data_IF_475034873788
#
_entry.id   IF_475034873788
#
_cell.length_a   1.000
_cell.length_b   1.000
_cell.length_c   1.000
_cell.angle_alpha   90.00
_cell.angle_beta   90.00
_cell.angle_gamma   90.00
#
_symmetry.space_group_name_H-M   'P 1'
#
loop_
_entity.id
_entity.type
_entity.pdbx_description
1 polymer ?
#
# COMPACT_ATOMS: atom_id res chain seq x y z
N UNK A 1 -7.67 9.84 22.96
CA UNK A 1 -8.28 10.47 24.39
C UNK A 1 -7.74 9.24 25.26
N UNK A 2 -7.95 7.47 25.03
CA UNK A 2 -7.68 6.66 26.18
C UNK A 2 -6.15 6.97 26.56
N UNK A 3 -5.71 6.82 25.33
CA UNK A 3 -3.85 7.04 25.48
C UNK A 3 -3.49 8.29 26.68
N UNK A 4 -4.15 9.54 26.04
CA UNK A 4 -4.11 10.53 27.16
C UNK A 4 -4.82 10.84 28.60
N UNK A 5 -5.57 9.89 29.05
CA UNK A 5 -6.15 9.65 29.84
C UNK A 5 -5.50 8.68 31.12
N UNK A 6 -5.23 8.09 30.05
CA UNK A 6 -4.13 6.45 31.10
C UNK A 6 -2.68 7.69 31.65
N UNK A 7 -1.90 8.18 30.61
CA UNK A 7 -1.11 8.75 30.66
C UNK A 7 -0.91 9.82 31.79
N UNK A 8 -2.12 11.01 31.99
CA UNK A 8 -2.60 11.72 32.96
C UNK A 8 -2.66 11.01 33.84
N UNK A 9 -3.32 9.92 34.47
CA UNK A 9 -3.48 9.28 35.48
C UNK A 9 -2.47 8.33 36.62
N UNK A 10 -1.14 8.05 35.21
CA UNK A 10 -0.06 7.72 35.27
C UNK A 10 0.94 8.54 36.20
N UNK A 11 0.51 9.59 35.68
CA UNK A 11 1.11 11.30 35.80
C UNK A 11 1.04 11.58 36.76
N UNK A 12 -0.14 11.49 37.58
CA UNK A 12 -0.76 11.92 38.59
C UNK A 12 -0.35 11.25 39.65
N UNK A 13 -0.32 9.87 39.69
CA UNK A 13 -0.02 8.36 40.40
C UNK A 13 1.75 9.30 40.95
N UNK A 14 2.01 8.81 39.97
CA UNK A 14 3.77 9.21 39.72
C UNK A 14 4.10 10.54 40.50
N UNK A 15 3.34 11.61 40.36
CA UNK A 15 4.18 13.04 41.48
C UNK A 15 3.07 12.27 42.40
N UNK A 16 1.88 12.11 42.85
CA UNK A 16 1.48 11.62 44.11
C UNK A 16 2.45 10.96 45.18
N UNK A 17 2.89 10.10 44.52
CA UNK A 17 4.15 9.31 45.07
C UNK A 17 5.35 10.12 45.14
N UNK A 18 5.67 10.43 44.47
CA UNK A 18 7.59 11.32 44.14
C UNK A 18 7.31 12.50 45.03
N UNK A 19 5.85 12.97 45.12
CA UNK A 19 5.63 14.31 45.97
C UNK A 19 5.84 13.92 47.77
N UNK A 20 5.39 12.60 48.57
CA UNK A 20 5.42 11.66 49.08
C UNK A 20 6.53 12.19 49.82
N UNK A 21 7.63 10.98 48.76
CA UNK A 21 8.99 11.30 49.15
C UNK A 21 9.83 12.24 49.43
N UNK A 22 9.49 13.24 48.14
CA UNK A 22 10.01 14.72 49.13
C UNK A 22 9.84 15.97 49.86
N UNK A 23 8.51 15.37 50.36
CA UNK A 23 7.58 16.01 51.92
C UNK A 23 8.41 14.80 53.06
N UNK A 24 9.06 13.84 52.90
CA UNK A 24 9.56 13.06 54.15
C UNK A 24 11.21 13.56 53.99
N UNK A 25 11.76 13.85 53.08
CA UNK A 25 13.11 14.29 52.77
C UNK A 25 12.72 16.15 53.15
N UNK A 26 12.03 16.55 52.74
CA UNK A 26 11.92 18.12 53.42
C UNK A 26 11.69 18.01 54.89
N UNK A 27 10.85 17.05 55.46
CA UNK A 27 10.88 16.87 57.13
C UNK A 27 12.25 16.71 57.76
N UNK A 28 12.56 15.40 57.07
CA UNK A 28 14.03 14.46 57.47
C UNK A 28 15.13 16.50 57.74
N UNK A 29 14.98 17.10 56.58
CA UNK A 29 16.34 18.61 56.43
C UNK A 29 15.94 19.42 57.94
N UNK A 30 14.17 19.29 58.02
CA UNK A 30 13.94 20.27 59.29
C UNK A 30 14.33 19.65 60.63
N UNK A 31 14.50 18.04 60.89
CA UNK A 31 15.03 17.78 61.97
C UNK A 31 16.46 17.11 62.36
N UNK A 32 17.21 17.62 61.45
CA UNK A 32 18.68 17.62 61.98
C UNK A 32 19.11 18.31 63.54
N UNK A 33 18.51 19.46 63.57
CA UNK A 33 18.74 20.00 65.01
C UNK A 33 18.13 19.31 65.89
N UNK A 34 17.03 18.16 65.74
CA UNK A 34 16.49 17.06 66.86
C UNK A 34 17.79 16.24 66.85
N UNK A 35 17.68 15.91 65.16
CA UNK A 35 18.66 14.51 65.49
C UNK A 35 20.04 14.94 66.11
N UNK A 36 20.40 15.86 66.25
CA UNK A 36 21.72 16.42 66.75
C UNK A 36 22.04 15.54 68.21
N UNK A 37 20.54 16.50 68.62
CA UNK A 37 20.35 16.04 69.87
C UNK A 37 20.29 14.92 70.87
N UNK A 38 19.54 14.06 69.97
CA UNK A 38 19.29 12.61 69.60
C UNK A 38 20.91 11.68 69.73
N UNK A 39 21.55 11.96 68.67
CA UNK A 39 22.84 11.60 68.79
C UNK A 39 23.86 12.20 70.29
N UNK A 40 23.60 13.20 70.80
CA UNK A 40 24.53 13.41 71.82
C UNK A 40 23.79 12.49 73.20
N UNK A 41 22.45 12.59 73.08
CA UNK A 41 21.77 11.89 74.20
C UNK A 41 22.44 10.44 74.19
N UNK A 42 22.53 9.52 72.95
CA UNK A 42 22.42 8.55 73.06
C UNK A 42 24.20 8.23 73.24
N UNK A 43 25.16 8.93 72.69
CA UNK A 43 26.69 8.71 73.45
C UNK A 43 27.06 9.40 74.68
N UNK A 44 26.01 9.96 75.44
CA UNK A 44 26.27 10.52 76.56
C UNK A 44 26.01 9.26 77.69
N UNK A 45 24.53 8.95 77.30
CA UNK A 45 23.82 8.03 78.33
C UNK A 45 23.41 6.91 77.64
N UNK A 46 23.96 6.04 76.62
CA UNK A 46 23.72 4.91 75.92
C UNK A 46 22.17 4.72 75.84
N UNK A 47 20.95 5.91 76.39
CA UNK A 47 19.45 4.60 76.20
C UNK A 47 18.31 5.83 76.37
N UNK A 48 17.60 5.61 75.06
CA UNK A 48 16.62 6.37 74.77
C UNK A 48 15.52 6.07 75.27
N UNK A 49 15.35 5.33 77.00
CA UNK A 49 13.97 4.91 77.47
C UNK A 49 13.74 6.44 77.87
N UNK A 50 14.37 7.39 78.22
CA UNK A 50 14.21 8.41 78.84
C UNK A 50 12.74 9.28 78.15
N UNK A 51 13.15 9.27 76.46
CA UNK A 51 12.41 9.31 76.30
C UNK A 51 11.28 8.95 75.52
N UNK A 52 10.77 8.05 76.62
CA UNK A 52 9.54 7.11 76.25
C UNK A 52 8.55 7.48 77.36
N UNK A 53 9.12 8.40 78.40
CA UNK A 53 8.44 9.28 79.62
C UNK A 53 7.17 10.30 78.70
N UNK A 54 5.95 9.99 79.32
CA UNK A 54 4.71 11.27 78.58
C UNK A 54 5.65 12.86 78.83
N UNK A 55 5.72 13.61 78.02
CA UNK A 55 5.71 14.28 77.54
C UNK A 55 7.10 14.71 77.43
N UNK A 56 8.14 13.96 77.38
CA UNK A 56 9.66 14.09 77.17
C UNK A 56 10.04 14.36 75.98
N UNK A 57 9.38 14.38 74.95
CA UNK A 57 9.25 14.16 73.42
C UNK A 57 9.55 15.55 73.18
N UNK A 58 8.05 15.97 73.50
CA UNK A 58 7.64 17.22 73.19
C UNK A 58 8.38 18.07 73.93
N UNK A 59 8.74 18.15 75.01
CA UNK A 59 9.71 19.02 75.59
C UNK A 59 11.09 19.29 74.60
N UNK A 60 11.40 18.22 74.39
CA UNK A 60 13.06 18.12 73.62
C UNK A 60 13.09 19.04 72.60
N UNK A 61 11.27 18.53 71.86
CA UNK A 61 11.45 19.33 70.42
C UNK A 61 11.16 21.14 71.08
N UNK A 62 10.20 21.23 71.80
CA UNK A 62 9.94 22.56 72.36
C UNK A 62 11.50 23.40 72.30
N UNK A 63 12.35 22.67 73.41
CA UNK A 63 13.63 23.35 73.85
C UNK A 63 14.07 23.27 72.47
N UNK A 64 14.62 22.49 71.63
CA UNK A 64 15.22 22.34 70.70
C UNK A 64 14.93 23.81 69.43
N UNK A 65 13.26 23.88 69.26
CA UNK A 65 12.71 25.28 68.38
C UNK A 65 12.88 26.35 69.36
N UNK A 66 12.93 26.40 70.56
CA UNK A 66 13.70 28.11 71.09
C UNK A 66 14.95 28.04 71.22
N UNK A 67 15.55 27.24 71.60
CA UNK A 67 17.33 27.42 71.42
C UNK A 67 17.27 28.03 69.46
N UNK A 68 16.34 27.54 68.60
CA UNK A 68 16.50 28.10 67.41
C UNK A 68 16.30 29.33 67.08
N UNK A 69 15.16 29.82 67.82
CA UNK A 69 14.83 30.78 67.68
C UNK A 69 15.72 31.85 68.21
N UNK A 70 15.69 31.67 69.39
CA UNK A 70 16.81 32.75 70.27
C UNK A 70 18.07 32.79 69.24
N UNK A 71 18.77 32.04 68.61
CA UNK A 71 20.01 32.21 67.62
C UNK A 71 19.61 32.38 66.68
N UNK A 72 17.99 32.76 65.85
CA UNK A 72 17.76 33.49 65.00
C UNK A 72 17.47 34.76 65.18
N UNK A 73 16.96 35.42 66.63
CA UNK A 73 17.34 36.54 66.89
C UNK A 73 18.31 37.23 66.88
N UNK A 74 19.65 36.61 67.53
CA UNK A 74 20.89 37.23 67.81
C UNK A 74 21.73 37.46 66.48
N UNK A 75 22.49 38.70 66.55
CA UNK A 75 23.72 38.38 65.41
C UNK A 75 24.67 37.75 65.53
N UNK A 76 24.87 37.09 67.22
CA UNK A 76 26.20 36.54 67.03
C UNK A 76 25.76 35.25 67.28
N UNK A 77 25.09 34.69 66.92
CA UNK A 77 24.18 33.31 66.75
C UNK A 77 24.78 32.80 65.53
N UNK A 78 24.03 33.79 64.66
CA UNK A 78 24.69 33.45 62.98
C UNK A 78 25.93 33.22 62.84
N UNK A 79 27.13 33.56 63.33
CA UNK A 79 28.38 33.55 63.26
C UNK A 79 28.95 32.05 64.01
N UNK A 80 27.93 31.53 65.40
CA UNK A 80 28.37 30.39 65.98
C UNK A 80 27.78 29.06 65.20
N UNK A 81 26.39 29.66 64.00
CA UNK A 81 25.92 28.68 63.38
C UNK A 81 26.86 28.15 62.14
N UNK A 82 27.50 29.31 61.97
CA UNK A 82 28.55 28.23 60.82
C UNK A 82 29.99 28.39 61.57
N UNK A 83 30.03 28.58 62.34
CA UNK A 83 31.35 27.50 63.38
C UNK A 83 31.22 26.12 63.65
N UNK A 84 29.95 25.74 63.84
CA UNK A 84 29.47 24.92 64.37
C UNK A 84 29.40 24.66 65.98
N UNK A 85 29.46 25.68 66.70
CA UNK A 85 29.70 26.09 68.28
C UNK A 85 28.22 26.35 69.05
N UNK A 86 27.04 25.55 68.50
CA UNK A 86 25.83 25.13 69.10
C UNK A 86 25.73 24.22 70.21
N UNK A 87 25.75 24.53 71.32
CA UNK A 87 25.87 23.77 72.53
C UNK A 87 24.45 23.56 72.83
N UNK A 88 23.72 22.51 72.35
CA UNK A 88 22.71 21.79 72.35
C UNK A 88 22.41 20.71 74.24
N UNK A 89 23.51 21.17 75.32
CA UNK A 89 23.26 20.22 76.49
C UNK A 89 21.33 20.90 76.92
N UNK A 90 21.16 19.38 76.70
CA UNK A 90 19.57 19.15 76.94
C UNK A 90 19.60 18.61 78.57
N UNK A 91 19.79 19.11 79.69
CA UNK A 91 19.20 18.39 81.19
C UNK A 91 17.93 18.37 81.26
N UNK A 92 17.09 16.84 81.57
CA UNK A 92 15.60 16.42 81.79
C UNK A 92 15.44 17.24 82.83
N UNK A 93 15.99 17.92 83.36
CA UNK A 93 15.79 18.12 85.27
C UNK A 93 16.33 19.32 85.77
N UNK A 94 16.84 20.40 84.77
CA UNK A 94 16.79 21.89 85.31
C UNK A 94 16.08 23.01 84.79
N UNK A 95 14.83 22.58 84.21
CA UNK A 95 13.76 23.74 83.85
C UNK A 95 12.61 23.42 84.11
N UNK A 96 12.12 23.39 85.51
CA UNK A 96 10.89 23.53 85.64
C UNK A 96 9.40 24.16 84.56
N UNK A 97 9.40 23.20 83.28
CA UNK A 97 8.50 23.17 82.58
C UNK A 97 7.37 23.37 83.28
N UNK A 98 6.13 24.19 82.83
CA UNK A 98 4.68 24.07 83.05
C UNK A 98 4.65 22.38 82.65
N UNK A 99 3.70 22.11 83.75
CA UNK A 99 2.95 20.64 83.14
C UNK A 99 2.11 21.18 81.41
N UNK A 100 2.31 20.44 80.84
CA UNK A 100 1.61 20.59 79.17
C UNK A 100 0.31 20.42 79.72
N UNK A 101 -0.69 20.77 79.33
CA UNK A 101 -1.82 20.72 79.20
C UNK A 101 -2.34 19.91 77.54
N UNK A 102 -3.09 19.01 77.29
CA UNK A 102 -3.16 18.02 76.28
C UNK A 102 -3.26 18.79 74.80
N UNK A 103 -2.36 20.12 74.78
CA UNK A 103 -3.12 20.87 73.08
C UNK A 103 -1.81 19.89 72.34
N UNK A 104 -2.12 19.30 71.45
CA UNK A 104 -1.50 18.59 70.41
C UNK A 104 -0.70 19.68 69.13
N UNK A 105 -1.64 20.52 69.37
CA UNK A 105 -1.36 22.05 68.52
C UNK A 105 0.04 22.75 68.90
N UNK A 106 0.94 22.39 69.64
CA UNK A 106 1.87 23.65 69.91
C UNK A 106 3.84 22.92 69.55
N UNK A 107 3.12 21.57 69.21
CA UNK A 107 4.41 21.31 67.98
C UNK A 107 4.24 21.58 67.13
N UNK A 108 5.85 21.54 66.22
CA UNK A 108 5.57 22.00 64.77
C UNK A 108 5.52 21.29 63.84
N UNK A 109 4.85 22.14 63.00
CA UNK A 109 4.32 21.23 62.00
C UNK A 109 5.19 19.64 61.25
N UNK A 110 6.28 20.27 61.22
CA UNK A 110 6.99 18.60 60.39
C UNK A 110 7.09 17.95 61.38
N UNK A 111 7.49 17.58 62.92
CA UNK A 111 7.65 16.60 63.71
C UNK A 111 6.13 15.80 63.52
N UNK A 112 5.11 16.20 63.04
CA UNK A 112 3.98 15.43 63.04
C UNK A 112 4.28 14.78 61.88
N UNK A 113 3.79 12.92 61.95
CA UNK A 113 3.91 11.85 61.35
C UNK A 113 5.42 11.65 61.43
N UNK A 114 6.18 11.96 62.36
CA UNK A 114 7.25 11.47 62.54
C UNK A 114 7.59 10.78 63.72
N UNK A 115 7.81 9.50 63.60
CA UNK A 115 8.38 8.67 64.99
C UNK A 115 9.59 8.72 64.96
N UNK A 116 10.33 8.53 66.13
CA UNK A 116 11.53 7.80 66.50
C UNK A 116 11.84 6.11 67.01
N UNK A 117 12.43 5.90 66.59
CA UNK A 117 13.03 3.97 66.45
C UNK A 117 14.28 4.04 67.14
N UNK A 118 14.33 2.97 68.40
CA UNK A 118 15.89 2.73 68.79
C UNK A 118 16.66 2.15 67.83
N UNK A 119 18.06 1.38 68.20
CA UNK A 119 18.75 0.43 67.00
C UNK A 119 17.85 -0.49 66.74
N UNK A 120 16.92 -1.27 67.53
CA UNK A 120 16.23 -2.38 67.12
C UNK A 120 15.25 -2.14 66.66
N UNK A 121 14.63 -1.12 66.58
CA UNK A 121 13.34 -0.87 65.59
C UNK A 121 12.49 -0.49 66.32
N UNK A 122 12.39 -0.36 68.01
CA UNK A 122 11.12 -0.74 68.72
C UNK A 122 10.84 1.04 68.83
N UNK A 123 9.47 1.46 68.88
CA UNK A 123 9.40 2.68 68.85
C UNK A 123 10.01 3.33 70.71
N UNK A 124 10.28 4.56 70.35
CA UNK A 124 10.49 5.93 71.44
C UNK A 124 9.78 6.57 71.79
N UNK A 125 9.57 7.31 70.63
CA UNK A 125 8.85 8.64 70.55
C UNK A 125 7.98 9.14 69.59
N UNK A 126 7.28 9.97 70.09
CA UNK A 126 6.77 10.97 68.47
C UNK A 126 5.20 10.05 67.96
N UNK A 127 4.82 10.29 66.79
CA UNK A 127 3.66 10.13 66.34
C UNK A 127 3.59 8.59 65.87
N UNK A 128 3.05 7.75 66.79
CA UNK A 128 2.91 5.86 65.58
C UNK A 128 2.77 6.27 64.15
N UNK A 129 3.44 5.87 63.21
CA UNK A 129 3.37 5.55 62.12
C UNK A 129 3.26 4.21 61.31
N UNK A 130 1.93 3.67 60.55
CA UNK A 130 2.47 2.18 60.50
C UNK A 130 3.47 2.73 59.27
N UNK A 131 4.22 1.04 59.53
CA UNK A 131 5.49 1.06 58.29
C UNK A 131 5.33 0.73 56.97
N UNK A 132 4.01 0.92 56.67
CA UNK A 132 3.51 0.69 54.80
C UNK A 132 3.44 1.98 54.39
N UNK A 133 3.46 2.86 55.10
CA UNK A 133 2.94 4.45 54.89
C UNK A 133 4.57 5.17 54.78
N UNK A 134 5.44 4.98 55.62
CA UNK A 134 6.31 5.51 55.67
C UNK A 134 8.00 5.23 55.33
N UNK A 135 8.82 6.44 55.30
CA UNK A 135 10.03 6.32 54.96
C UNK A 135 10.97 6.12 56.02
N UNK A 136 11.94 5.12 56.45
CA UNK A 136 12.72 5.21 57.46
C UNK A 136 13.96 5.80 56.88
N UNK A 137 14.45 6.69 58.24
CA UNK A 137 15.87 7.57 57.83
C UNK A 137 16.88 6.80 58.81
N UNK A 138 17.59 6.21 58.94
CA UNK A 138 18.87 5.46 60.38
C UNK A 138 19.60 6.94 60.52
N UNK A 139 19.76 6.94 61.97
CA UNK A 139 20.42 8.21 62.41
C UNK A 139 21.66 7.37 63.18
N UNK A 140 22.97 8.25 62.62
CA UNK A 140 24.66 7.45 62.24
C UNK A 140 25.13 8.22 63.64
N UNK A 141 25.46 7.56 64.34
CA UNK A 141 26.69 8.37 65.44
C UNK A 141 27.87 8.81 64.93
N UNK A 142 29.04 8.98 65.46
CA UNK A 142 30.32 9.40 64.46
C UNK A 142 30.99 8.05 64.44
N UNK A 143 31.23 6.69 64.40
CA UNK A 143 31.27 5.95 64.50
C UNK A 143 30.51 4.99 63.26
N UNK A 144 29.74 5.99 62.61
CA UNK A 144 28.89 5.19 61.59
C UNK A 144 27.90 4.86 62.16
N UNK A 145 27.85 4.10 63.71
CA UNK A 145 26.68 3.26 63.84
C UNK A 145 25.43 3.57 63.47
N UNK A 146 24.12 2.88 63.35
CA UNK A 146 22.82 3.73 63.78
C UNK A 146 22.41 3.20 64.92
N UNK A 147 22.08 4.27 65.59
CA UNK A 147 22.00 4.53 66.88
C UNK A 147 20.39 4.33 66.84
N UNK A 148 19.58 5.07 66.23
CA UNK A 148 18.49 5.21 66.30
C UNK A 148 17.79 5.73 64.59
N UNK A 149 16.69 5.92 64.51
CA UNK A 149 16.18 5.64 63.31
C UNK A 149 14.82 6.72 63.23
N UNK A 150 15.31 7.52 62.33
CA UNK A 150 13.52 8.03 61.88
C UNK A 150 12.27 7.43 61.44
N UNK A 151 10.91 7.34 61.60
CA UNK A 151 10.08 6.86 60.68
C UNK A 151 9.67 7.80 60.23
N UNK A 152 9.54 8.44 59.29
CA UNK A 152 8.72 9.76 58.58
C UNK A 152 7.27 9.26 57.54
N UNK A 153 6.42 9.37 57.75
CA UNK A 153 5.03 9.06 56.93
C UNK A 153 5.14 9.99 55.60
N UNK A 154 4.71 9.40 54.96
CA UNK A 154 5.01 9.80 53.29
C UNK A 154 3.46 10.72 52.88
N UNK A 155 3.88 11.49 52.23
CA UNK A 155 2.52 12.52 52.23
C UNK A 155 2.14 13.85 52.96
N UNK A 156 1.44 14.65 52.41
CA UNK A 156 1.18 15.85 53.27
C UNK A 156 0.42 15.51 54.45
N UNK A 157 0.74 15.94 55.87
CA UNK A 157 -0.43 16.04 56.86
C UNK A 157 -1.85 15.83 56.55
N UNK A 158 -2.90 15.53 56.84
CA UNK A 158 -4.39 15.44 56.76
C UNK A 158 -4.57 17.23 56.90
N UNK A 159 -3.91 17.98 57.09
CA UNK A 159 -4.20 19.36 57.34
C UNK A 159 -2.95 20.55 57.58
N UNK A 160 -2.06 19.77 56.36
CA UNK A 160 -1.60 20.87 55.37
C UNK A 160 -1.73 21.79 54.55
N UNK A 161 -2.08 22.68 54.54
CA UNK A 161 -3.17 23.71 53.17
C UNK A 161 -1.79 24.00 51.85
N UNK A 162 -0.72 23.57 52.16
CA UNK A 162 0.33 23.77 51.08
C UNK A 162 0.25 22.23 50.30
N UNK A 163 0.14 21.41 51.01
CA UNK A 163 0.12 20.21 50.29
C UNK A 163 -1.43 19.83 49.53
N UNK A 164 -2.25 20.63 50.12
CA UNK A 164 -3.65 20.40 49.43
C UNK A 164 -3.68 21.27 48.41
N UNK A 165 -3.07 22.85 48.72
CA UNK A 165 -3.12 23.79 47.20
C UNK A 165 -1.93 23.28 46.30
N UNK A 166 -1.33 22.58 46.61
CA UNK A 166 -0.29 22.06 45.71
C UNK A 166 -0.95 20.84 44.63
N UNK A 167 -1.93 19.91 45.49
CA UNK A 167 -2.63 19.21 44.84
C UNK A 167 -4.06 19.54 43.88
N UNK A 168 -4.81 20.68 44.19
CA UNK A 168 -5.44 20.83 43.64
C UNK A 168 -4.97 21.86 42.34
N UNK A 169 -3.85 22.61 42.64
CA UNK A 169 -3.34 23.30 41.46
C UNK A 169 -2.51 22.11 40.25
N UNK A 170 -2.45 21.02 40.29
CA UNK A 170 -1.90 20.03 39.97
C UNK A 170 -3.01 19.34 38.75
N UNK A 171 -4.10 19.34 40.00
CA UNK A 171 -5.40 18.49 38.99
C UNK A 171 -6.29 19.68 38.34
N UNK A 172 -6.22 21.12 38.21
CA UNK A 172 -6.43 21.80 37.53
C UNK A 172 -5.73 21.74 35.75
N UNK A 173 -4.08 21.59 36.45
CA UNK A 173 -3.28 21.89 35.01
C UNK A 173 -3.60 20.52 34.20
N UNK A 174 -3.34 19.34 34.84
CA UNK A 174 -3.49 18.09 33.72
C UNK A 174 -5.38 17.98 33.43
N UNK A 175 -6.33 18.54 33.96
CA UNK A 175 -7.72 19.33 33.30
C UNK A 175 -7.53 20.05 32.13
N UNK A 176 -6.65 20.98 32.36
CA UNK A 176 -6.37 21.82 31.15
C UNK A 176 -5.40 21.07 30.02
N UNK A 177 -4.58 20.22 30.58
CA UNK A 177 -3.82 19.68 29.31
C UNK A 177 -4.49 19.06 28.59
N UNK A 178 -5.58 17.53 29.19
CA UNK A 178 -6.39 16.90 28.82
C UNK A 178 -7.53 17.63 27.66
N UNK A 179 -7.82 18.43 28.15
CA UNK A 179 -8.90 19.64 27.23
C UNK A 179 -8.17 19.89 26.27
N UNK A 180 -7.14 20.55 26.10
CA UNK A 180 -6.44 21.25 25.17
C UNK A 180 -5.82 19.69 23.68
N UNK A 181 -5.60 19.34 24.48
CA UNK A 181 -5.57 17.48 23.95
C UNK A 181 -6.31 17.18 22.76
N UNK A 182 -7.52 17.29 24.11
CA UNK A 182 -9.07 16.86 23.56
C UNK A 182 -9.22 17.51 22.30
N UNK A 183 -9.45 18.38 22.60
CA UNK A 183 -9.41 19.72 21.11
C UNK A 183 -8.70 19.52 19.51
N UNK A 184 -7.11 19.21 20.28
CA UNK A 184 -6.39 19.68 19.81
C UNK A 184 -6.89 17.98 18.46
N UNK A 185 -6.94 17.11 19.20
CA UNK A 185 -7.23 15.46 18.56
C UNK A 185 -8.59 15.93 17.66
N UNK A 186 -9.06 16.85 18.35
CA UNK A 186 -11.05 16.77 17.56
C UNK A 186 -10.33 17.96 15.74
N UNK A 187 -10.03 18.38 15.99
CA UNK A 187 -9.41 19.50 15.04
C UNK A 187 -8.93 18.72 14.17
N UNK A 188 -7.49 18.12 14.54
CA UNK A 188 -6.65 16.95 13.26
C UNK A 188 -7.65 15.88 13.00
N UNK A 189 -8.60 15.32 13.52
CA UNK A 189 -9.37 14.21 12.99
C UNK A 189 -10.29 15.04 11.66
N UNK A 190 -10.84 16.24 12.47
CA UNK A 190 -11.80 16.95 11.35
C UNK A 190 -10.70 17.22 10.53
N UNK A 191 -9.50 17.83 10.03
CA UNK A 191 -9.09 18.00 9.18
C UNK A 191 -8.42 16.53 8.44
N UNK A 192 -8.09 16.02 8.60
CA UNK A 192 -8.11 14.35 7.99
C UNK A 192 -8.92 13.91 7.26
N UNK A 193 -10.13 14.11 8.20
CA UNK A 193 -11.68 13.75 7.67
C UNK A 193 -12.06 14.16 6.60
N UNK A 194 -11.58 15.52 6.62
CA UNK A 194 -12.35 16.91 5.44
C UNK A 194 -11.06 16.19 3.85
N UNK A 195 -9.96 16.10 4.25
CA UNK A 195 -8.67 16.12 2.95
C UNK A 195 -8.99 14.13 2.84
N UNK A 196 -9.58 13.51 3.61
CA UNK A 196 -9.92 12.67 2.83
C UNK A 196 -11.25 12.10 2.34
N UNK A 197 -12.13 12.65 2.51
CA UNK A 197 -13.44 12.15 2.51
C UNK A 197 -13.80 12.96 1.05
N UNK A 198 -13.58 14.09 0.42
CA UNK A 198 -13.87 15.07 -0.67
C UNK A 198 -12.98 13.67 -2.44
N UNK A 199 -11.79 13.77 -2.16
CA UNK A 199 -11.37 12.65 -3.55
C UNK A 199 -12.22 11.51 -2.92
N UNK A 200 -12.21 11.00 -2.13
CA UNK A 200 -13.33 9.56 -1.85
C UNK A 200 -14.32 9.55 -2.40
N UNK A 201 -15.02 10.78 -2.01
CA UNK A 201 -16.49 10.60 -3.07
C UNK A 201 -16.57 11.02 -4.47
N UNK A 202 -15.16 11.63 -5.17
CA UNK A 202 -14.73 11.76 -6.07
C UNK A 202 -14.89 10.19 -7.21
N UNK A 203 -13.90 9.98 -6.17
CA UNK A 203 -13.36 8.24 -6.40
C UNK A 203 -15.04 7.23 -6.81
N UNK A 204 -15.46 7.61 -5.52
CA UNK A 204 -16.29 6.40 -5.52
C UNK A 204 -17.46 6.82 -6.89
N UNK A 205 -17.84 8.19 -6.95
CA UNK A 205 -18.73 8.69 -8.01
C UNK A 205 -18.62 8.54 -9.56
N UNK A 206 -17.10 8.57 -9.70
CA UNK A 206 -16.45 8.34 -11.04
C UNK A 206 -16.43 6.65 -11.18
N UNK A 207 -16.63 5.77 -9.95
CA UNK A 207 -16.75 4.70 -10.04
C UNK A 207 -18.02 4.03 -10.51
N UNK A 208 -19.15 4.72 -9.87
CA UNK A 208 -20.68 4.58 -10.20
C UNK A 208 -20.75 4.43 -11.35
N UNK A 209 -20.55 6.14 -12.17
CA UNK A 209 -20.59 6.32 -13.32
C UNK A 209 -19.68 5.27 -14.32
N UNK A 210 -18.87 4.73 -14.72
CA UNK A 210 -18.94 3.84 -15.42
C UNK A 210 -19.14 2.68 -14.69
N UNK A 211 -19.91 1.95 -14.09
CA UNK A 211 -20.58 1.13 -13.91
C UNK A 211 -21.94 0.89 -14.06
N UNK A 212 -22.31 2.08 -14.38
CA UNK A 212 -23.20 2.83 -14.75
C UNK A 212 -23.35 2.58 -16.29
N UNK A 213 -22.44 2.47 -17.02
CA UNK A 213 -21.96 2.44 -18.75
C UNK A 213 -21.62 3.85 -18.97
N UNK A 214 -20.88 4.46 -18.04
CA UNK A 214 -20.52 6.08 -18.87
C UNK A 214 -19.19 5.93 -18.65
N UNK A 215 -18.28 5.05 -19.78
CA UNK A 215 -17.06 5.29 -20.26
C UNK A 215 -16.21 6.46 -20.10
N UNK A 216 -17.06 7.36 -20.59
CA UNK A 216 -16.09 9.05 -21.05
C UNK A 216 -15.73 9.48 -19.23
N UNK A 217 -16.26 9.02 -18.20
CA UNK A 217 -16.05 9.65 -17.04
C UNK A 217 -14.48 9.73 -17.07
N UNK A 218 -13.94 10.70 -16.35
CA UNK A 218 -12.63 11.44 -16.18
C UNK A 218 -12.51 11.44 -14.54
N UNK A 219 -11.49 11.39 -14.10
CA UNK A 219 -11.14 12.36 -12.41
C UNK A 219 -10.02 13.14 -12.77
N UNK A 220 -10.32 14.18 -12.31
CA UNK A 220 -9.41 15.35 -12.11
C UNK A 220 -7.98 14.88 -11.12
N UNK A 221 -6.86 14.45 -12.01
CA UNK A 221 -5.89 13.94 -11.82
C UNK A 221 -4.61 14.80 -11.37
N UNK A 222 -4.92 16.00 -10.85
CA UNK A 222 -4.20 17.17 -10.43
C UNK A 222 -2.81 17.48 -8.93
N UNK A 223 -3.07 16.11 -8.62
CA UNK A 223 -2.25 15.97 -7.67
C UNK A 223 -1.35 14.78 -7.58
N UNK A 224 0.16 15.33 -7.07
CA UNK A 224 1.14 14.48 -7.15
C UNK A 224 1.13 13.79 -5.87
N UNK A 225 0.19 13.29 -5.74
CA UNK A 225 0.36 11.97 -3.92
C UNK A 225 -0.44 10.66 -4.77
N UNK A 226 -0.47 9.88 -3.48
CA UNK A 226 -1.13 8.24 -4.20
C UNK A 226 -2.40 8.50 -4.38
N UNK A 227 -3.28 9.74 -4.23
CA UNK A 227 -4.59 9.63 -4.61
C UNK A 227 -4.61 10.21 -6.06
N UNK A 228 -3.83 11.12 -6.37
CA UNK A 228 -3.46 11.60 -7.84
C UNK A 228 -3.09 10.67 -8.84
N UNK A 229 -2.17 9.22 -8.45
CA UNK A 229 -1.62 8.21 -9.09
C UNK A 229 -3.37 7.38 -9.23
N UNK A 230 -3.90 6.63 -8.17
CA UNK A 230 -5.27 6.15 -8.30
C UNK A 230 -5.91 7.18 -9.06
N UNK A 231 -6.47 8.20 -9.19
CA UNK A 231 -7.32 8.91 -10.51
C UNK A 231 -6.06 8.73 -12.08
N UNK A 232 -5.01 8.73 -11.71
CA UNK A 232 -4.56 8.48 -13.34
C UNK A 232 -4.87 6.93 -13.04
N UNK A 233 -4.36 6.09 -12.82
CA UNK A 233 -5.18 4.43 -12.98
C UNK A 233 -6.55 4.27 -13.38
N UNK A 234 -7.39 5.05 -12.45
CA UNK A 234 -8.50 5.09 -13.02
C UNK A 234 -8.75 5.70 -14.41
N UNK A 235 -8.46 7.03 -14.81
CA UNK A 235 -8.47 7.34 -16.37
C UNK A 235 -8.03 6.33 -17.42
N UNK A 236 -6.88 5.84 -17.10
CA UNK A 236 -5.97 4.90 -17.89
C UNK A 236 -7.27 3.72 -17.90
N UNK A 237 -7.57 2.96 -17.09
CA UNK A 237 -8.44 1.84 -16.78
C UNK A 237 -9.54 1.87 -18.07
N UNK A 238 -10.79 3.86 -17.28
CA UNK A 238 -11.04 4.17 -17.96
C UNK A 238 -11.13 3.73 -19.35
N UNK A 239 -10.24 4.66 -19.96
CA UNK A 239 -9.82 4.92 -21.23
C UNK A 239 -9.67 3.48 -22.22
N UNK A 240 -8.80 2.28 -21.76
CA UNK A 240 -8.98 1.00 -21.98
C UNK A 240 -10.29 0.52 -22.36
N UNK A 241 -10.87 0.77 -21.48
CA UNK A 241 -12.39 0.12 -21.73
C UNK A 241 -13.12 0.75 -22.65
N UNK A 242 -13.29 1.84 -22.46
CA UNK A 242 -13.84 2.79 -23.88
C UNK A 242 -13.35 2.69 -25.28
N UNK A 243 -12.08 2.55 -25.09
CA UNK A 243 -11.34 1.60 -26.51
C UNK A 243 -11.83 0.19 -26.79
N UNK A 244 -12.14 -0.32 -25.96
CA UNK A 244 -12.63 -1.76 -26.38
C UNK A 244 -13.98 -1.60 -26.61
N UNK A 245 -15.38 -1.25 -25.44
CA UNK A 245 -15.94 -1.13 -25.82
C UNK A 245 -16.60 -0.40 -27.84
N UNK A 246 -15.91 0.59 -27.86
CA UNK A 246 -15.71 1.41 -28.93
C UNK A 246 -15.35 0.47 -30.51
N UNK A 247 -14.55 -0.52 -29.87
CA UNK A 247 -13.66 -1.22 -31.48
C UNK A 247 -14.61 -2.85 -31.09
N UNK A 248 -15.58 -2.97 -29.99
CA UNK A 248 -16.84 -4.04 -30.00
C UNK A 248 -17.36 -3.46 -30.81
N UNK A 249 -18.26 -2.50 -30.57
CA UNK A 249 -19.44 -1.79 -31.61
C UNK A 249 -19.07 -1.69 -32.74
N UNK A 250 -17.90 -1.53 -33.19
CA UNK A 250 -17.90 -1.28 -34.52
C UNK A 250 -17.24 -2.45 -35.06
N UNK A 251 -16.94 -3.44 -34.32
CA UNK A 251 -16.87 -5.13 -34.82
C UNK A 251 -18.10 -5.45 -35.21
N UNK A 252 -19.43 -5.00 -34.17
CA UNK A 252 -20.79 -5.56 -34.53
C UNK A 252 -21.42 -5.07 -35.82
N UNK A 253 -21.30 -3.63 -36.30
CA UNK A 253 -21.58 -3.13 -36.97
C UNK A 253 -20.96 -3.68 -38.68
N UNK A 254 -19.53 -3.58 -38.56
CA UNK A 254 -18.86 -4.27 -40.04
C UNK A 254 -19.06 -5.55 -40.35
N UNK A 255 -19.59 -6.60 -39.15
CA UNK A 255 -20.28 -7.75 -39.26
C UNK A 255 -21.03 -7.96 -39.92
N UNK A 256 -22.30 -7.33 -39.17
CA UNK A 256 -23.60 -7.20 -39.59
C UNK A 256 -23.40 -6.10 -41.09
N UNK A 257 -23.28 -5.67 -41.39
CA UNK A 257 -22.55 -5.26 -42.88
C UNK A 257 -22.39 -6.10 -44.07
N UNK A 258 -21.33 -6.95 -43.81
CA UNK A 258 -20.37 -7.82 -44.74
C UNK A 258 -21.45 -9.24 -44.53
N UNK A 259 -21.95 -9.40 -43.42
CA UNK A 259 -23.18 -10.28 -43.73
C UNK A 259 -24.35 -10.05 -44.61
N UNK A 260 -24.99 -8.92 -44.14
CA UNK A 260 -26.03 -8.65 -45.17
C UNK A 260 -25.62 -8.01 -46.82
N UNK A 261 -24.62 -8.00 -47.09
CA UNK A 261 -24.49 -8.02 -48.54
C UNK A 261 -24.47 -9.29 -49.41
N UNK A 262 -23.50 -10.33 -49.05
CA UNK A 262 -23.90 -11.36 -49.95
C UNK A 262 -25.29 -12.30 -49.65
N UNK A 263 -26.24 -11.78 -48.14
CA UNK A 263 -27.07 -12.68 -47.89
C UNK A 263 -28.40 -11.68 -48.74
N UNK A 264 -28.34 -10.11 -49.05
CA UNK A 264 -29.15 -9.20 -50.28
C UNK A 264 -28.93 -9.58 -51.56
N UNK A 265 -27.61 -10.40 -51.80
CA UNK A 265 -27.40 -10.71 -52.97
C UNK A 265 -28.42 -12.39 -53.36
N UNK A 266 -27.80 -12.81 -52.54
CA UNK A 266 -28.75 -14.33 -52.42
C UNK A 266 -30.01 -14.08 -52.53
N UNK A 267 -30.75 -13.91 -51.85
CA UNK A 267 -32.42 -13.22 -51.86
C UNK A 267 -32.41 -12.40 -52.95
N UNK A 268 -32.32 -11.81 -53.61
CA UNK A 268 -32.21 -11.07 -55.05
C UNK A 268 -32.21 -11.72 -56.14
N UNK A 269 -31.19 -12.95 -56.36
CA UNK A 269 -31.02 -13.99 -57.01
C UNK A 269 -32.27 -14.71 -57.42
N UNK A 270 -32.52 -15.03 -56.35
CA UNK A 270 -33.52 -16.33 -55.77
C UNK A 270 -34.65 -15.72 -56.11
N UNK A 271 -35.03 -14.44 -55.46
CA UNK A 271 -36.61 -13.81 -55.73
C UNK A 271 -36.60 -13.32 -57.27
N UNK A 272 -35.32 -13.24 -57.94
CA UNK A 272 -35.84 -12.83 -59.83
C UNK A 272 -35.39 -14.20 -60.76
N UNK A 273 -34.93 -14.91 -60.27
CA UNK A 273 -35.47 -16.32 -60.68
C UNK A 273 -36.95 -17.16 -60.26
N UNK A 274 -37.39 -16.96 -59.32
CA UNK A 274 -38.68 -17.22 -58.67
C UNK A 274 -39.92 -16.23 -59.76
N UNK A 275 -39.54 -15.15 -60.34
CA UNK A 275 -39.77 -14.21 -60.99
C UNK A 275 -39.87 -14.62 -62.37
N UNK A 276 -39.43 -15.22 -62.86
CA UNK A 276 -38.81 -15.63 -64.22
C UNK A 276 -38.02 -14.54 -64.85
N UNK A 277 -36.71 -13.13 -64.05
CA UNK A 277 -36.78 -12.34 -64.48
C UNK A 277 -35.12 -12.80 -65.12
N UNK A 278 -34.80 -14.18 -64.10
CA UNK A 278 -33.47 -14.65 -64.40
C UNK A 278 -33.96 -15.89 -64.84
N UNK A 279 -33.51 -16.82 -65.49
CA UNK A 279 -33.79 -18.14 -66.08
C UNK A 279 -32.58 -18.92 -65.13
N UNK A 280 -33.31 -19.77 -64.49
CA UNK A 280 -32.85 -21.18 -64.00
C UNK A 280 -32.03 -22.02 -64.51
N UNK A 281 -30.61 -21.92 -64.46
CA UNK A 281 -29.61 -22.56 -64.98
C UNK A 281 -28.81 -23.06 -64.31
N UNK A 282 -27.92 -24.20 -64.46
CA UNK A 282 -27.05 -24.85 -63.63
C UNK A 282 -26.04 -23.86 -63.01
N UNK A 283 -25.65 -22.66 -64.26
CA UNK A 283 -24.77 -21.28 -63.96
C UNK A 283 -25.34 -20.76 -62.63
N UNK A 284 -26.27 -19.95 -62.90
CA UNK A 284 -26.74 -19.48 -61.13
C UNK A 284 -26.55 -20.25 -60.39
N UNK A 285 -27.36 -21.64 -60.10
CA UNK A 285 -27.53 -22.22 -59.18
C UNK A 285 -25.49 -22.15 -59.05
N UNK A 286 -24.65 -22.41 -59.10
CA UNK A 286 -23.42 -22.29 -59.20
C UNK A 286 -22.98 -21.41 -58.55
N UNK A 287 -23.40 -20.24 -58.92
CA UNK A 287 -23.32 -18.74 -58.32
C UNK A 287 -24.06 -18.64 -57.28
N UNK A 288 -24.88 -19.25 -56.92
CA UNK A 288 -25.69 -19.14 -55.65
C UNK A 288 -24.81 -20.07 -54.75
N UNK A 289 -24.31 -21.01 -55.33
CA UNK A 289 -23.47 -22.33 -54.25
C UNK A 289 -22.21 -21.84 -53.42
N UNK A 290 -21.46 -20.94 -54.82
CA UNK A 290 -19.99 -19.83 -54.56
C UNK A 290 -20.38 -19.24 -53.05
N UNK A 291 -22.01 -18.07 -53.32
CA UNK A 291 -22.03 -16.58 -52.63
C UNK A 291 -22.32 -17.73 -51.14
N UNK A 292 -22.98 -18.79 -51.01
CA UNK A 292 -22.82 -19.68 -49.75
C UNK A 292 -21.61 -20.15 -49.22
N UNK A 293 -21.02 -20.80 -50.26
CA UNK A 293 -19.45 -21.11 -49.68
C UNK A 293 -18.22 -20.17 -49.16
N UNK A 294 -18.89 -18.57 -49.89
CA UNK A 294 -18.37 -17.42 -49.39
C UNK A 294 -18.37 -16.58 -47.77
N UNK A 295 -19.83 -17.09 -48.03
CA UNK A 295 -20.45 -16.84 -46.69
C UNK A 295 -20.02 -17.88 -45.59
N UNK A 296 -19.98 -19.13 -45.36
CA UNK A 296 -19.63 -20.13 -44.73
C UNK A 296 -17.96 -19.90 -43.67
N UNK A 297 -16.76 -19.47 -45.46
CA UNK A 297 -15.45 -18.69 -45.20
C UNK A 297 -15.93 -17.70 -44.26
N UNK A 298 -16.70 -16.73 -44.40
CA UNK A 298 -16.99 -14.89 -43.74
C UNK A 298 -16.98 -15.46 -42.00
N UNK A 299 -18.11 -16.75 -41.81
CA UNK A 299 -18.85 -17.04 -40.44
C UNK A 299 -17.37 -17.60 -39.97
N UNK A 300 -16.72 -18.93 -40.56
CA UNK A 300 -15.40 -19.23 -39.87
C UNK A 300 -14.68 -18.14 -39.02
N UNK A 301 -14.13 -17.48 -40.78
CA UNK A 301 -12.98 -16.11 -40.29
C UNK A 301 -13.47 -14.95 -38.75
N UNK A 302 -14.98 -15.08 -39.02
CA UNK A 302 -15.64 -14.59 -37.93
C UNK A 302 -14.95 -14.86 -36.44
N UNK A 303 -15.46 -16.25 -36.32
CA UNK A 303 -15.33 -17.35 -34.97
C UNK A 303 -13.62 -17.22 -35.13
N UNK A 304 -12.92 -17.53 -35.61
CA UNK A 304 -11.43 -17.32 -35.54
C UNK A 304 -10.99 -15.82 -35.04
N UNK A 305 -11.61 -14.72 -35.45
CA UNK A 305 -11.02 -13.61 -34.95
C UNK A 305 -11.63 -13.09 -33.34
N UNK A 306 -12.95 -13.98 -33.32
CA UNK A 306 -13.95 -13.70 -31.76
C UNK A 306 -12.58 -14.59 -30.73
N UNK A 307 -12.21 -15.81 -31.12
CA UNK A 307 -11.21 -16.96 -30.90
C UNK A 307 -10.22 -15.88 -30.18
N UNK A 308 -9.54 -15.21 -31.64
CA UNK A 308 -8.57 -14.75 -31.19
C UNK A 308 -8.68 -13.28 -29.81
N UNK A 309 -9.28 -12.27 -30.14
CA UNK A 309 -9.54 -11.71 -28.90
C UNK A 309 -9.71 -12.06 -27.91
N UNK A 310 -10.18 -13.38 -27.21
CA UNK A 310 -10.70 -13.60 -25.57
C UNK A 310 -9.78 -14.47 -25.32
N UNK A 311 -8.29 -14.18 -26.00
CA UNK A 311 -6.90 -14.88 -25.17
C UNK A 311 -7.32 -16.46 -25.78
N UNK A 312 -8.36 -17.00 -26.31
CA UNK A 312 -8.45 -18.59 -25.98
C UNK A 312 -8.25 -19.44 -27.82
N UNK A 313 -7.20 -19.01 -27.98
CA UNK A 313 -6.64 -20.38 -29.12
C UNK A 313 -6.32 -21.96 -28.86
N UNK A 314 -7.11 -22.54 -28.41
CA UNK A 314 -7.03 -23.78 -27.97
C UNK A 314 -5.76 -24.36 -29.14
N UNK A 315 -4.08 -24.39 -28.93
CA UNK A 315 -3.20 -24.56 -30.23
C UNK A 315 -2.62 -25.92 -29.46
N UNK A 316 -3.01 -26.82 -30.27
CA UNK A 316 -1.99 -28.59 -30.35
C UNK A 316 -0.34 -28.37 -30.75
N UNK A 317 0.38 -27.69 -29.62
CA UNK A 317 1.46 -27.13 -30.46
C UNK A 317 2.74 -28.37 -30.50
N UNK A 318 2.83 -28.91 -31.51
CA UNK A 318 3.67 -29.35 -32.16
C UNK A 318 4.71 -29.15 -32.72
N UNK A 319 6.48 -29.93 -32.74
CA UNK A 319 7.35 -30.03 -33.78
C UNK A 319 7.27 -30.00 -34.81
N UNK A 320 7.10 -29.23 -35.42
CA UNK A 320 6.96 -29.28 -37.07
C UNK A 320 8.11 -28.73 -37.94
N UNK A 321 8.63 -29.00 -39.24
CA UNK A 321 9.44 -28.29 -39.85
C UNK A 321 8.78 -27.53 -41.02
N UNK A 322 9.48 -26.32 -40.93
CA UNK A 322 8.89 -25.24 -41.52
C UNK A 322 9.25 -25.46 -42.88
N UNK A 323 9.73 -26.06 -43.14
CA UNK A 323 10.21 -26.04 -45.32
C UNK A 323 8.89 -27.02 -45.76
N UNK A 324 8.47 -27.92 -45.15
CA UNK A 324 7.83 -29.42 -45.18
C UNK A 324 6.66 -28.79 -45.00
N UNK A 325 6.08 -27.52 -44.50
CA UNK A 325 4.57 -27.22 -44.16
C UNK A 325 4.40 -26.18 -45.08
N UNK A 326 5.56 -25.61 -45.78
CA UNK A 326 5.47 -24.38 -47.11
C UNK A 326 5.33 -25.03 -48.48
N UNK A 327 5.68 -26.42 -48.53
CA UNK A 327 6.05 -27.22 -49.40
C UNK A 327 4.32 -27.69 -49.63
N UNK A 328 4.01 -28.61 -49.00
CA UNK A 328 2.48 -28.72 -48.53
C UNK A 328 1.71 -27.52 -48.87
N UNK A 329 1.72 -26.39 -48.55
CA UNK A 329 1.05 -24.93 -48.76
C UNK A 329 1.26 -24.43 -50.43
N UNK A 330 2.46 -24.52 -50.95
CA UNK A 330 2.68 -24.34 -52.17
C UNK A 330 1.50 -25.42 -53.17
N UNK A 331 2.18 -26.47 -52.78
CA UNK A 331 1.25 -28.29 -53.44
C UNK A 331 0.24 -27.94 -53.61
N UNK A 332 -0.69 -27.32 -52.55
CA UNK A 332 -2.16 -26.84 -52.75
C UNK A 332 -2.77 -25.98 -53.23
N UNK A 333 -1.84 -24.72 -53.33
CA UNK A 333 -2.42 -23.39 -54.32
C UNK A 333 -1.82 -23.37 -55.98
N UNK A 334 -0.76 -25.02 -55.94
CA UNK A 334 -0.06 -24.71 -57.27
C UNK A 334 -0.80 -23.95 -58.52
N UNK A 335 -2.16 -25.15 -58.63
CA UNK A 335 -3.06 -25.32 -59.73
C UNK A 335 -3.81 -23.97 -60.06
N UNK A 336 -3.89 -23.28 -58.49
CA UNK A 336 -4.88 -21.61 -58.71
C UNK A 336 -3.62 -20.52 -59.47
N UNK A 337 -2.75 -20.91 -59.01
CA UNK A 337 -1.50 -19.58 -58.98
C UNK A 337 -1.10 -19.62 -60.58
N UNK A 338 -1.33 -20.77 -61.03
CA UNK A 338 -0.78 -21.47 -62.96
C UNK A 338 -2.12 -21.22 -64.05
N UNK A 339 -3.61 -21.21 -63.11
CA UNK A 339 -4.62 -21.12 -63.58
C UNK A 339 -4.71 -19.70 -63.67
N UNK A 340 -4.52 -18.55 -63.10
CA UNK A 340 -4.31 -17.57 -63.34
C UNK A 340 -3.02 -16.75 -63.57
N UNK A 341 -1.94 -17.38 -64.08
CA UNK A 341 -0.98 -16.86 -65.04
C UNK A 341 0.22 -16.10 -63.71
N UNK A 342 0.23 -16.84 -63.23
CA UNK A 342 0.96 -16.28 -61.56
C UNK A 342 1.94 -17.64 -61.58
N UNK A 343 3.04 -17.24 -61.18
CA UNK A 343 4.44 -18.18 -60.82
C UNK A 343 4.70 -17.94 -59.30
N UNK A 344 4.57 -18.94 -58.70
CA UNK A 344 4.99 -19.52 -56.93
C UNK A 344 5.34 -20.49 -57.01
N UNK A 345 6.94 -19.60 -56.34
CA UNK A 345 8.30 -20.53 -56.15
C UNK A 345 9.00 -19.99 -54.63
N UNK A 346 9.45 -21.32 -54.25
CA UNK A 346 10.28 -21.44 -52.90
C UNK A 346 11.73 -21.56 -52.32
N UNK A 347 12.07 -20.76 -51.71
CA UNK A 347 13.71 -20.23 -51.78
C UNK A 347 13.90 -20.25 -50.54
N UNK A 348 14.67 -21.24 -50.31
CA UNK A 348 15.04 -21.65 -48.39
C UNK A 348 16.55 -21.52 -48.65
N UNK A 349 16.74 -19.93 -47.89
CA UNK A 349 18.00 -19.36 -47.73
C UNK A 349 18.72 -20.01 -46.15
N UNK A 350 18.51 -21.57 -45.67
CA UNK A 350 19.03 -22.10 -44.86
C UNK A 350 19.68 -23.44 -45.10
N UNK A 351 20.58 -23.99 -44.90
CA UNK A 351 21.19 -24.94 -44.95
C UNK A 351 21.07 -26.24 -43.85
N UNK A 352 20.49 -25.66 -42.85
CA UNK A 352 20.10 -26.61 -42.35
C UNK A 352 18.42 -26.38 -42.02
N UNK A 353 17.71 -27.83 -41.79
CA UNK A 353 16.20 -27.41 -41.53
C UNK A 353 15.74 -27.07 -40.13
N UNK A 354 14.71 -26.43 -40.51
CA UNK A 354 14.11 -25.26 -39.59
C UNK A 354 13.14 -25.83 -38.65
N UNK A 355 13.55 -26.09 -37.21
CA UNK A 355 12.07 -26.56 -36.87
C UNK A 355 11.22 -25.61 -35.66
N UNK A 356 10.28 -25.76 -35.85
CA UNK A 356 9.18 -24.71 -34.64
C UNK A 356 8.43 -25.69 -33.85
N UNK A 357 8.42 -25.14 -32.48
CA UNK A 357 6.87 -25.79 -32.16
C UNK A 357 5.72 -24.63 -32.56
N UNK A 358 4.60 -25.11 -32.91
CA UNK A 358 3.34 -24.81 -33.69
C UNK A 358 2.18 -25.92 -33.51
N UNK A 359 1.48 -24.73 -34.11
CA UNK A 359 -0.24 -25.89 -34.54
C UNK A 359 -0.03 -25.80 -35.90
N UNK A 360 0.22 -26.76 -36.65
CA UNK A 360 0.56 -27.06 -38.08
C UNK A 360 -0.71 -26.57 -38.67
N UNK A 361 -2.23 -26.66 -38.49
CA UNK A 361 -3.43 -26.34 -39.01
C UNK A 361 -3.44 -24.61 -38.91
N UNK A 362 -3.19 -23.84 -37.94
CA UNK A 362 -3.31 -22.68 -37.90
C UNK A 362 -2.26 -22.36 -38.49
N UNK A 363 -0.87 -22.45 -38.44
CA UNK A 363 0.47 -22.06 -39.43
C UNK A 363 -0.12 -22.42 -40.57
N UNK A 364 -0.59 -23.45 -41.53
CA UNK A 364 -1.28 -23.71 -42.47
C UNK A 364 -2.52 -22.66 -43.12
N UNK A 365 -3.38 -22.34 -42.21
CA UNK A 365 -4.16 -21.07 -42.17
C UNK A 365 -3.54 -19.72 -42.56
N UNK A 366 -2.49 -19.56 -41.73
CA UNK A 366 -1.64 -18.45 -42.02
C UNK A 366 -1.30 -18.58 -43.73
N UNK A 367 -0.44 -19.43 -43.96
CA UNK A 367 0.14 -19.21 -45.80
C UNK A 367 -0.79 -19.22 -46.00
N UNK A 368 -2.17 -20.10 -46.10
CA UNK A 368 -3.29 -19.96 -46.81
C UNK A 368 -3.89 -18.48 -46.70
N UNK A 369 -4.60 -18.07 -46.30
CA UNK A 369 -4.56 -16.30 -46.18
C UNK A 369 -3.32 -15.85 -46.86
N UNK A 370 -2.52 -15.49 -46.90
CA UNK A 370 -1.42 -14.27 -47.50
C UNK A 370 -1.08 -15.16 -49.19
N UNK A 371 -1.45 -16.62 -48.97
CA UNK A 371 -1.27 -16.70 -50.35
C UNK A 371 -2.53 -16.59 -51.28
N UNK A 372 -3.59 -16.13 -51.03
CA UNK A 372 -4.78 -16.20 -51.27
C UNK A 372 -4.83 -14.85 -51.69
N UNK A 373 -4.24 -13.86 -50.63
CA UNK A 373 -4.09 -12.44 -51.20
C UNK A 373 -2.95 -12.04 -51.89
N UNK A 374 -2.12 -13.11 -52.17
CA UNK A 374 -1.21 -12.45 -53.15
C UNK A 374 -1.67 -13.42 -55.00
N UNK A 375 -2.75 -14.15 -54.75
CA UNK A 375 -3.29 -14.32 -56.25
C UNK A 375 -4.44 -13.92 -56.13
N UNK A 376 -4.91 -13.05 -55.67
CA UNK A 376 -6.05 -12.01 -55.71
C UNK A 376 -5.16 -10.54 -56.06
N UNK A 377 -4.56 -10.39 -55.65
CA UNK A 377 -3.86 -8.79 -55.63
C UNK A 377 -3.03 -8.68 -56.50
N UNK A 378 -2.23 -9.70 -57.11
CA UNK A 378 -0.94 -9.97 -58.33
C UNK A 378 -1.46 -9.33 -59.64
N UNK A 379 -0.98 -8.59 -60.27
CA UNK A 379 -1.69 -8.85 -61.81
C UNK A 379 -0.87 -9.81 -62.60
N UNK A 380 -1.56 -10.62 -63.22
CA UNK A 380 -0.62 -11.37 -64.42
C UNK A 380 -0.53 -10.57 -65.84
N UNK A 381 0.80 -11.08 -65.92
CA UNK A 381 1.47 -11.94 -65.47
C UNK A 381 2.57 -11.39 -64.21
N UNK A 382 2.56 -12.41 -63.58
CA UNK A 382 3.18 -11.99 -62.18
C UNK A 382 3.76 -12.96 -60.96
N UNK A 383 4.31 -12.80 -60.13
CA UNK A 383 5.47 -13.89 -59.26
C UNK A 383 4.95 -13.75 -58.25
N UNK A 384 4.78 -14.82 -57.71
CA UNK A 384 4.69 -14.77 -55.93
C UNK A 384 5.79 -15.66 -55.36
N UNK A 385 7.22 -15.08 -54.59
CA UNK A 385 8.38 -15.79 -53.96
C UNK A 385 8.11 -16.19 -52.24
N UNK A 386 8.51 -16.97 -51.86
CA UNK A 386 8.21 -16.88 -50.79
C UNK A 386 10.09 -17.69 -49.87
N UNK A 387 10.68 -16.74 -49.15
CA UNK A 387 11.66 -17.12 -48.91
C UNK A 387 11.85 -17.49 -47.05
N UNK A 388 12.44 -18.00 -46.94
CA UNK A 388 12.80 -18.80 -45.63
C UNK A 388 14.32 -18.53 -45.26
N UNK A 389 14.37 -17.95 -44.39
CA UNK A 389 15.69 -17.75 -43.78
C UNK A 389 15.62 -17.82 -41.99
N UNK A 390 16.69 -18.50 -41.62
CA UNK A 390 17.20 -17.96 -39.79
C UNK A 390 17.56 -16.52 -39.53
N UNK A 391 16.71 -16.39 -38.44
CA UNK A 391 17.20 -15.18 -38.18
C UNK A 391 17.26 -14.88 -36.29
N UNK A 392 18.35 -15.51 -36.42
CA UNK A 392 19.08 -15.33 -34.84
C UNK A 392 18.08 -16.63 -34.41
N UNK A 393 17.35 -16.28 -32.59
CA UNK A 393 16.38 -17.63 -32.75
C UNK A 393 15.22 -17.78 -33.20
N UNK A 394 14.83 -16.53 -34.20
CA UNK A 394 13.61 -16.82 -35.01
C UNK A 394 13.98 -17.32 -36.79
N UNK A 395 12.92 -18.17 -37.04
CA UNK A 395 12.62 -18.44 -38.85
C UNK A 395 12.05 -16.95 -38.93
N UNK A 396 12.58 -16.93 -39.98
CA UNK A 396 11.40 -16.12 -40.97
C UNK A 396 10.87 -16.28 -42.53
N UNK A 397 9.95 -16.35 -42.42
CA UNK A 397 9.12 -16.89 -43.74
C UNK A 397 8.63 -15.35 -44.12
N UNK A 398 9.04 -14.61 -45.50
CA UNK A 398 8.76 -13.57 -46.15
C UNK A 398 7.65 -14.10 -47.79
N UNK A 399 6.91 -13.50 -47.56
CA UNK A 399 5.60 -14.00 -48.58
C UNK A 399 5.86 -12.46 -49.53
N UNK A 400 6.77 -12.36 -50.46
CA UNK A 400 6.78 -11.38 -51.63
C UNK A 400 5.71 -11.55 -52.83
N UNK A 401 4.77 -10.76 -53.35
CA UNK A 401 4.23 -10.43 -54.57
C UNK A 401 5.04 -9.57 -55.48
N UNK A 402 4.80 -9.47 -56.85
CA UNK A 402 5.01 -8.68 -57.82
C UNK A 402 3.58 -7.51 -57.88
N UNK A 403 3.55 -6.63 -58.41
CA UNK A 403 2.97 -5.78 -58.82
C UNK A 403 1.00 -5.91 -58.72
N UNK A 404 0.45 -5.10 -58.48
CA UNK A 404 0.72 -3.55 -57.88
C UNK A 404 0.94 -3.52 -56.00
N UNK A 405 1.29 -3.15 -55.97
CA UNK A 405 1.38 -2.77 -54.50
C UNK A 405 0.58 -1.77 -53.56
N UNK A 406 0.84 -1.73 -52.50
CA UNK A 406 -0.08 -0.98 -51.67
C UNK A 406 0.73 0.24 -51.61
N UNK A 407 -0.26 1.41 -51.31
CA UNK A 407 0.08 2.87 -50.98
C UNK A 407 0.44 2.65 -49.33
N UNK A 408 1.87 3.38 -49.00
CA UNK A 408 2.56 3.27 -47.57
C UNK A 408 1.46 3.72 -46.12
N UNK A 409 0.51 4.68 -46.84
CA UNK A 409 -0.52 4.63 -45.95
C UNK A 409 -1.62 3.72 -45.35
N UNK A 410 -1.46 2.85 -46.15
CA UNK A 410 -2.02 1.73 -45.97
C UNK A 410 -1.48 0.34 -45.22
N UNK A 411 -0.29 0.29 -45.36
CA UNK A 411 0.64 -0.44 -44.82
C UNK A 411 0.23 -0.69 -43.12
N UNK A 412 0.40 0.16 -42.31
CA UNK A 412 0.15 -0.02 -41.08
C UNK A 412 -1.16 -0.61 -40.74
N UNK A 413 -1.98 -0.70 -41.87
CA UNK A 413 -3.90 -1.19 -41.34
C UNK A 413 -3.85 -2.43 -41.89
N UNK A 414 -3.44 -2.71 -42.97
CA UNK A 414 -3.31 -4.30 -43.76
C UNK A 414 -3.73 -5.41 -42.33
N UNK A 415 -3.79 -5.17 -41.41
CA UNK A 415 -3.99 -6.17 -40.19
C UNK A 415 -5.45 -5.76 -39.45
N UNK A 416 -5.83 -4.38 -39.82
CA UNK A 416 -6.79 -3.80 -39.15
C UNK A 416 -8.01 -4.88 -39.73
N UNK A 417 -9.07 -4.93 -39.02
CA UNK A 417 -10.04 -6.08 -39.40
C UNK A 417 -11.06 -5.58 -40.41
N UNK A 418 -11.38 -5.87 -41.30
CA UNK A 418 -11.97 -5.41 -42.57
C UNK A 418 -11.83 -4.54 -43.44
N UNK A 419 -10.31 -4.01 -42.95
CA UNK A 419 -9.46 -3.07 -43.57
C UNK A 419 -9.52 -3.41 -45.05
N UNK A 420 -9.27 -2.59 -46.18
CA UNK A 420 -9.28 -3.11 -47.74
C UNK A 420 -8.89 -1.69 -47.92
N UNK A 421 -7.95 -2.14 -49.01
CA UNK A 421 -7.28 -0.49 -49.72
C UNK A 421 -8.66 0.03 -51.01
N UNK A 422 -8.54 1.00 -50.87
CA UNK A 422 -9.64 1.92 -52.04
C UNK A 422 -9.44 1.21 -53.07
N UNK A 423 -8.73 0.99 -53.99
CA UNK A 423 -8.67 0.93 -55.29
C UNK A 423 -9.21 -1.15 -55.47
N UNK A 424 -9.29 -1.42 -54.33
CA UNK A 424 -9.30 -3.33 -54.30
C UNK A 424 -11.45 -2.99 -54.36
N UNK A 425 -11.92 -2.16 -53.50
CA UNK A 425 -13.50 -2.20 -53.32
C UNK A 425 -13.93 -2.58 -54.41
N UNK A 426 -13.25 -2.33 -56.09
CA UNK A 426 -14.06 -2.45 -57.24
C UNK A 426 -13.95 -3.43 -58.18
N UNK A 427 -12.78 -4.92 -57.57
CA UNK A 427 -12.60 -5.96 -57.91
C UNK A 427 -13.20 -7.03 -57.92
N UNK A 428 -14.55 -7.64 -58.68
CA UNK A 428 -15.47 -8.30 -58.47
C UNK A 428 -15.16 -9.37 -57.47
N UNK A 429 -14.00 -10.08 -57.04
CA UNK A 429 -13.41 -11.17 -56.16
C UNK A 429 -12.95 -10.21 -54.58
N UNK A 430 -14.01 -9.76 -54.32
CA UNK A 430 -13.50 -9.07 -52.99
C UNK A 430 -13.38 -9.93 -51.39
N UNK A 431 -12.14 -9.68 -51.30
CA UNK A 431 -11.86 -10.90 -49.90
C UNK A 431 -12.74 -10.29 -48.04
N UNK A 432 -12.89 -10.50 -47.34
CA UNK A 432 -13.81 -10.37 -46.29
C UNK A 432 -12.81 -9.20 -45.18
N UNK A 433 -11.60 -8.88 -45.60
CA UNK A 433 -10.51 -8.41 -45.16
C UNK A 433 -10.23 -8.76 -43.68
N UNK A 434 -10.24 -10.03 -43.13
CA UNK A 434 -10.33 -10.44 -41.82
C UNK A 434 -9.22 -11.58 -42.14
N UNK A 435 -8.53 -12.08 -43.09
CA UNK A 435 -7.29 -12.70 -43.59
C UNK A 435 -6.28 -11.89 -43.07
N UNK A 436 -5.71 -10.89 -43.10
CA UNK A 436 -4.38 -10.45 -42.26
C UNK A 436 -4.69 -10.28 -40.87
N UNK A 437 -5.87 -10.16 -40.39
CA UNK A 437 -6.19 -10.19 -38.61
C UNK A 437 -5.97 -11.16 -38.36
N UNK A 438 -6.79 -12.48 -38.73
CA UNK A 438 -6.76 -13.85 -38.43
C UNK A 438 -5.11 -14.20 -38.67
N UNK A 439 -4.29 -13.78 -39.39
CA UNK A 439 -2.94 -14.26 -39.56
C UNK A 439 -1.91 -13.42 -38.19
N UNK A 440 -2.23 -11.89 -38.17
CA UNK A 440 -2.10 -11.86 -37.00
C UNK A 440 -2.27 -12.68 -35.36
N UNK A 441 -3.02 -12.77 -35.39
CA UNK A 441 -3.76 -13.11 -34.01
C UNK A 441 -3.14 -14.77 -33.99
N UNK A 442 -3.01 -15.78 -34.81
CA UNK A 442 -2.11 -16.61 -34.99
C UNK A 442 -0.75 -16.65 -34.72
N UNK A 443 -0.25 -15.47 -35.32
CA UNK A 443 1.09 -15.66 -35.47
C UNK A 443 1.21 -15.09 -33.75
N UNK A 444 0.83 -14.45 -33.18
CA UNK A 444 0.56 -13.50 -32.27
C UNK A 444 0.90 -14.73 -30.91
N UNK A 445 -0.13 -15.83 -31.30
CA UNK A 445 -0.73 -16.81 -30.71
C UNK A 445 0.57 -17.59 -30.11
N UNK A 446 1.19 -17.54 -31.41
CA UNK A 446 2.56 -18.86 -31.76
C UNK A 446 3.83 -17.73 -31.08
N UNK A 447 3.87 -16.65 -30.27
CA UNK A 447 4.88 -15.57 -29.73
C UNK A 447 5.80 -15.26 -30.78
N UNK A 448 5.08 -15.36 -32.07
CA UNK A 448 6.16 -14.32 -33.31
C UNK A 448 5.69 -13.09 -33.87
N UNK A 449 6.09 -12.77 -34.68
CA UNK A 449 5.34 -11.51 -35.31
C UNK A 449 5.40 -11.14 -36.62
N UNK A 450 4.04 -10.63 -36.76
CA UNK A 450 3.85 -10.33 -38.12
C UNK A 450 3.76 -8.92 -38.61
N UNK A 451 4.24 -8.43 -39.98
CA UNK A 451 4.39 -7.27 -40.31
C UNK A 451 4.25 -7.39 -42.14
N UNK A 452 4.24 -5.70 -42.85
CA UNK A 452 3.98 -5.89 -43.98
C UNK A 452 4.29 -4.86 -44.30
N UNK A 453 5.24 -4.70 -46.08
CA UNK A 453 6.33 -3.79 -46.46
C UNK A 453 6.20 -4.16 -47.98
N UNK A 454 6.87 -3.04 -48.57
CA UNK A 454 7.09 -3.21 -49.80
C UNK A 454 8.02 -4.59 -50.30
N UNK A 455 7.35 -4.61 -51.14
CA UNK A 455 7.99 -6.44 -51.92
C UNK A 455 9.09 -5.82 -52.97
N UNK A 456 10.44 -6.32 -52.87
CA UNK A 456 11.23 -6.12 -53.85
C UNK A 456 10.78 -6.29 -55.57
N UNK A 457 9.30 -7.26 -55.64
CA UNK A 457 8.99 -7.84 -57.11
C UNK A 457 8.21 -6.45 -57.07
N UNK A 458 7.87 -5.16 -56.37
CA UNK A 458 7.18 -4.36 -56.65
C UNK A 458 5.79 -4.39 -56.54
N UNK A 459 4.95 -5.43 -55.42
CA UNK A 459 4.10 -5.66 -54.88
C UNK A 459 3.93 -5.57 -53.31
N UNK A 460 3.70 -6.06 -52.73
CA UNK A 460 3.48 -6.70 -51.27
C UNK A 460 4.51 -7.57 -50.62
N UNK A 461 5.18 -7.74 -49.37
CA UNK A 461 5.66 -8.49 -49.02
C UNK A 461 4.77 -8.69 -47.25
N UNK A 462 4.55 -9.89 -47.17
CA UNK A 462 4.06 -9.79 -45.61
C UNK A 462 5.48 -10.87 -44.97
N UNK A 463 5.44 -10.53 -43.76
CA UNK A 463 6.92 -11.24 -43.10
C UNK A 463 5.92 -11.97 -41.89
N UNK A 464 6.35 -13.28 -41.66
CA UNK A 464 6.21 -13.87 -40.45
C UNK A 464 7.70 -14.00 -39.70
N UNK A 465 7.51 -13.73 -38.43
CA UNK A 465 8.86 -14.52 -37.83
C UNK A 465 8.46 -14.97 -36.28
N UNK A 466 8.63 -16.51 -36.02
CA UNK A 466 8.16 -16.96 -35.28
C UNK A 466 9.95 -17.80 -34.59
N UNK A 467 9.58 -18.10 -33.16
CA UNK A 467 10.39 -18.83 -32.56
C UNK A 467 11.21 -20.06 -33.23
N UNK A 468 12.52 -20.60 -33.19
CA UNK A 468 12.93 -21.27 -33.66
C UNK A 468 12.74 -23.17 -32.45
N UNK A 469 12.21 -24.07 -32.69
CA UNK A 469 12.12 -24.70 -31.83
C UNK A 469 13.74 -24.90 -30.39
N UNK A 470 13.29 -24.54 -29.38
CA UNK A 470 14.73 -24.86 -28.74
C UNK A 470 14.37 -26.10 -27.71
N UNK A 471 15.38 -27.05 -27.96
CA UNK A 471 15.59 -28.17 -27.40
C UNK A 471 15.73 -28.12 -25.70
N UNK A 472 14.72 -28.50 -25.09
CA UNK A 472 14.48 -28.51 -23.72
C UNK A 472 15.98 -28.60 -22.64
N UNK A 473 16.37 -27.39 -22.76
CA UNK A 473 17.81 -27.57 -21.50
C UNK A 473 17.99 -28.92 -20.83
N UNK A 474 18.88 -29.93 -20.75
CA UNK A 474 18.62 -30.69 -19.77
C UNK A 474 19.01 -30.31 -18.16
#
# INVERSE_FOLDING_TARGET
VLLVVILASMMHYIVRDSFGDYMARVKLQRLAPVQKVVVQFVNERHDLSVLKVDGAWENLVLAVEEVKREAKATKAARDAEKEGRIDYSFSPEDKGLPPLEEDNDRLPPYVRGVALLDANGEFVAGEPVPVEQALRFPIKNSSNTTVASWLIRKGPPENDALGQHFLAEQVKWSFWLLSLSAVFSGVLAWLLARYFKKPMAVLQNGFRRVAAGDLATRLPASQDNEMGEIQRNFNSMTSQLQAQETARRQWVADTSHELRTPLTILRMRNEAMRDGIIAVSDDEWQRNLSTISDLTVLIDDLQSVARATEGGWDLKFAKMHVQASLEDALQDNAAAFTASGLSLRLHVLSDQPLYIDGDAQRLHQVLRNVLLNSLRYTDAPGETLIEVSRKGKNVRIEVMDSAPGVPDTALPHLFERFYRCEGSRNRATGGSGLGLAICEGIVHAHKGRIWAQHSRLGGLSVVVELPLHQPAKK
#
